data_IF_427082798960
#
_entry.id   IF_427082798960
#
_cell.length_a   1.000
_cell.length_b   1.000
_cell.length_c   1.000
_cell.angle_alpha   90.00
_cell.angle_beta   90.00
_cell.angle_gamma   90.00
#
_symmetry.space_group_name_H-M   'P 1'
#
loop_
_entity.id
_entity.type
_entity.pdbx_description
1 polymer ?
#
# COMPACT_ATOMS: atom_id res chain seq x y z
N UNK A 1 -12.32 -4.54 -0.72
CA UNK A 1 -11.92 -5.66 -1.70
C UNK A 1 -12.68 -7.70 -1.50
N UNK A 2 -12.72 -8.17 -2.70
CA UNK A 2 -13.74 -9.00 -2.51
C UNK A 2 -12.85 -10.31 -1.69
N UNK A 3 -13.49 -10.77 -0.15
CA UNK A 3 -12.24 -11.85 0.78
C UNK A 3 -11.92 -12.67 -0.42
N UNK A 4 -12.74 -13.41 -0.97
CA UNK A 4 -12.19 -15.16 -1.70
C UNK A 4 -11.57 -14.40 -2.58
N UNK A 5 -11.28 -13.38 -3.25
CA UNK A 5 -10.35 -13.19 -4.27
C UNK A 5 -8.85 -12.39 -3.79
N UNK A 6 -8.99 -12.07 -2.47
CA UNK A 6 -7.54 -11.76 -2.14
C UNK A 6 -6.98 -12.35 -1.29
N UNK A 7 -5.15 -12.32 -1.31
CA UNK A 7 -4.64 -12.84 -0.53
C UNK A 7 -4.50 -12.42 0.55
N UNK A 8 -4.28 -12.57 2.22
CA UNK A 8 -4.32 -11.88 3.32
C UNK A 8 -3.45 -11.49 3.36
N UNK A 9 -2.07 -10.77 3.03
CA UNK A 9 -1.26 -9.88 3.20
C UNK A 9 -1.97 -8.69 2.42
N UNK A 10 -2.48 -9.26 0.50
CA UNK A 10 -2.40 -7.88 0.01
C UNK A 10 -4.34 -6.93 0.79
N UNK A 11 -4.96 -8.01 1.73
CA UNK A 11 -6.43 -7.85 1.99
C UNK A 11 -5.77 -6.74 3.06
N UNK A 12 -4.83 -6.98 4.07
CA UNK A 12 -4.53 -6.59 5.43
C UNK A 12 -3.80 -4.97 4.44
N UNK A 13 -3.12 -4.77 3.44
CA UNK A 13 -2.66 -3.39 2.99
C UNK A 13 -4.23 -2.44 3.03
N UNK A 14 -5.58 -3.37 2.37
CA UNK A 14 -6.25 -2.36 2.17
C UNK A 14 -7.81 -2.63 3.33
N UNK A 15 -6.96 -3.23 4.53
CA UNK A 15 -8.13 -3.35 5.41
C UNK A 15 -8.57 -1.55 6.38
N UNK A 16 -9.85 -1.78 6.97
CA UNK A 16 -10.18 -0.53 7.73
C UNK A 16 -8.65 0.08 8.42
N UNK A 17 -8.69 -0.93 9.40
CA UNK A 17 -7.39 -0.95 10.41
C UNK A 17 -6.01 -0.30 9.78
N UNK A 18 -5.49 -0.81 8.50
CA UNK A 18 -4.73 -0.73 8.11
C UNK A 18 -4.44 1.15 7.31
N UNK A 19 -5.74 1.05 7.10
CA UNK A 19 -6.45 2.86 6.15
C UNK A 19 -5.72 3.93 7.28
N UNK A 20 -6.74 3.45 8.87
CA UNK A 20 -6.85 4.58 9.61
C UNK A 20 -5.06 4.43 10.60
N UNK A 21 -4.57 3.36 10.70
CA UNK A 21 -2.68 3.53 11.09
C UNK A 21 -1.92 3.95 10.25
N UNK A 22 -2.45 4.31 8.64
CA UNK A 22 -1.29 5.16 7.55
C UNK A 22 -2.45 6.85 8.15
N UNK A 23 -3.23 6.74 8.41
CA UNK A 23 -3.88 8.54 8.87
C UNK A 23 -3.46 8.88 10.27
N UNK A 24 -3.23 8.05 10.99
CA UNK A 24 -2.16 8.41 11.95
C UNK A 24 -1.05 8.66 12.09
N UNK A 25 -0.51 7.80 11.28
CA UNK A 25 0.80 7.97 10.96
C UNK A 25 1.12 9.25 10.22
N UNK A 26 0.62 9.68 9.28
CA UNK A 26 0.76 11.23 9.12
C UNK A 26 0.63 12.51 9.53
N UNK A 27 -0.51 12.03 10.48
CA UNK A 27 -1.32 13.09 11.69
C UNK A 27 -0.18 13.07 12.76
N UNK A 28 0.55 12.22 13.20
CA UNK A 28 1.64 12.53 13.70
C UNK A 28 3.10 12.57 13.32
N UNK A 29 3.26 12.08 11.89
CA UNK A 29 4.43 13.09 11.21
C UNK A 29 3.88 14.58 10.66
N UNK A 30 3.03 14.79 10.29
CA UNK A 30 2.56 16.72 10.69
C UNK A 30 3.38 17.28 12.32
N UNK A 31 2.58 16.72 13.18
CA UNK A 31 3.09 16.70 14.54
C UNK A 31 4.26 16.84 14.75
N UNK A 32 5.20 16.06 14.50
CA UNK A 32 6.40 15.91 14.77
C UNK A 32 7.72 16.94 13.93
N UNK A 33 6.73 17.33 12.41
CA UNK A 33 7.20 18.69 11.97
C UNK A 33 7.46 19.96 12.75
N UNK A 34 5.93 19.82 12.99
CA UNK A 34 5.46 21.18 13.97
C UNK A 34 6.39 21.09 15.17
N UNK A 35 6.95 20.27 16.14
CA UNK A 35 7.55 20.12 16.91
C UNK A 35 8.77 20.65 16.47
N UNK A 36 10.09 19.96 15.26
CA UNK A 36 11.02 20.73 14.74
C UNK A 36 11.01 21.74 14.87
N UNK A 37 10.20 22.39 14.01
CA UNK A 37 9.54 24.00 13.43
C UNK A 37 9.33 24.89 15.17
N UNK A 38 9.23 24.62 16.54
CA UNK A 38 8.93 24.83 17.77
C UNK A 38 7.89 25.34 17.86
N UNK A 39 6.86 25.16 17.31
CA UNK A 39 5.51 24.92 17.75
C UNK A 39 4.41 24.30 18.35
N UNK A 40 5.04 22.62 18.32
CA UNK A 40 4.47 21.84 19.28
C UNK A 40 5.75 21.27 20.24
N UNK A 41 5.51 21.59 21.75
CA UNK A 41 6.19 21.43 22.82
C UNK A 41 6.58 20.38 22.84
N UNK A 42 8.46 19.49 22.87
CA UNK A 42 8.57 17.91 23.03
C UNK A 42 7.95 17.55 23.96
N UNK A 43 7.57 18.27 25.32
CA UNK A 43 6.66 17.62 26.11
C UNK A 43 5.12 16.45 25.52
N UNK A 44 4.80 17.80 24.53
CA UNK A 44 3.34 16.94 24.33
C UNK A 44 3.66 16.45 23.30
N UNK A 45 4.62 16.49 22.30
CA UNK A 45 5.06 15.01 21.11
C UNK A 45 5.95 13.98 21.59
N UNK A 46 6.09 13.82 23.35
CA UNK A 46 6.20 12.68 23.50
C UNK A 46 4.89 11.87 24.15
N UNK A 47 4.14 12.49 24.34
CA UNK A 47 2.71 12.04 24.48
C UNK A 47 1.63 11.57 23.29
N UNK A 48 1.93 12.26 22.28
CA UNK A 48 1.36 12.24 21.07
C UNK A 48 2.02 10.78 19.78
N UNK A 49 3.30 10.51 20.23
CA UNK A 49 3.82 9.82 20.08
C UNK A 49 3.07 8.20 20.28
N UNK A 50 2.32 8.22 21.95
CA UNK A 50 1.45 7.01 22.47
C UNK A 50 0.02 7.07 21.61
N UNK A 51 -0.33 8.62 21.09
CA UNK A 51 -1.80 8.31 20.49
C UNK A 51 -2.19 7.32 19.96
N UNK A 52 -3.49 7.02 20.23
CA UNK A 52 -4.22 5.58 19.22
C UNK A 52 -5.89 6.09 19.00
N UNK A 53 -6.02 5.60 18.10
CA UNK A 53 -7.33 5.70 17.86
C UNK A 53 -8.61 4.42 18.23
N UNK A 54 -9.53 4.43 18.31
CA UNK A 54 -10.82 3.27 18.66
C UNK A 54 -11.66 2.60 17.93
N UNK A 55 -11.69 1.93 16.66
CA UNK A 55 -12.79 1.69 15.81
C UNK A 55 -13.64 1.98 16.05
N UNK A 56 -14.34 1.37 17.00
CA UNK A 56 -15.75 1.40 17.75
C UNK A 56 -16.31 2.42 17.84
N UNK A 57 -15.37 3.09 18.73
CA UNK A 57 -15.74 4.51 19.01
C UNK A 57 -15.80 6.09 18.10
N UNK A 58 -14.36 5.23 16.93
CA UNK A 58 -14.27 6.01 15.70
C UNK A 58 -15.73 5.81 14.56
N UNK A 59 -16.19 4.97 14.99
CA UNK A 59 -17.93 4.48 13.85
C UNK A 59 -18.80 5.04 14.60
N UNK A 60 -18.99 5.33 15.91
CA UNK A 60 -19.85 5.79 16.95
C UNK A 60 -19.95 7.71 16.31
N UNK A 61 -18.94 7.84 16.51
CA UNK A 61 -18.83 9.34 15.98
C UNK A 61 -19.20 9.42 14.79
N UNK A 62 -18.88 8.68 13.73
CA UNK A 62 -18.94 9.00 11.96
C UNK A 62 -20.71 8.66 11.96
N UNK A 63 -21.47 7.89 12.80
CA UNK A 63 -22.80 7.92 12.73
C UNK A 63 -23.51 8.93 12.97
N UNK A 64 -22.97 9.71 13.74
CA UNK A 64 -23.51 11.73 14.29
C UNK A 64 -23.01 12.76 13.25
N UNK A 65 -21.92 12.19 12.78
CA UNK A 65 -21.04 13.74 11.76
C UNK A 65 -21.19 13.29 10.59
N UNK A 66 -21.38 12.05 9.86
CA UNK A 66 -21.27 11.77 8.52
C UNK A 66 -20.14 12.49 8.54
N UNK A 67 -18.88 12.34 8.85
CA UNK A 67 -17.51 13.59 8.47
C UNK A 67 -16.73 11.94 8.65
N UNK A 68 -16.10 11.43 7.74
CA UNK A 68 -14.74 10.24 8.29
C UNK A 68 -13.45 11.04 9.27
N UNK A 69 -12.90 11.72 8.51
CA UNK A 69 -11.74 12.70 9.56
C UNK A 69 -12.18 12.82 10.44
N UNK A 70 -13.28 14.08 10.69
CA UNK A 70 -13.86 14.34 12.17
C UNK A 70 -13.77 13.45 13.34
N UNK A 71 -14.51 11.99 12.43
CA UNK A 71 -14.96 10.95 13.36
C UNK A 71 -13.32 10.46 14.04
N UNK A 72 -12.57 10.19 13.26
CA UNK A 72 -11.30 9.42 13.12
C UNK A 72 -10.03 10.73 14.40
N UNK A 73 -10.56 11.75 13.95
CA UNK A 73 -9.30 13.05 15.03
C UNK A 73 -10.28 13.10 16.15
N UNK A 74 -11.62 13.08 16.14
CA UNK A 74 -12.09 13.27 17.57
C UNK A 74 -11.88 11.71 18.58
N UNK A 75 -11.89 10.73 17.96
CA UNK A 75 -11.68 9.05 18.49
C UNK A 75 -10.00 9.07 18.86
N UNK A 76 -9.11 9.95 18.30
CA UNK A 76 -7.84 10.34 18.99
C UNK A 76 -7.71 11.11 20.15
N UNK A 77 -8.46 12.31 19.83
CA UNK A 77 -8.12 13.42 20.61
C UNK A 77 -8.99 13.33 22.30
N UNK A 78 -10.20 12.62 22.43
CA UNK A 78 -10.86 11.65 23.51
C UNK A 78 -10.36 10.77 24.56
N UNK A 79 -9.12 10.44 24.02
CA UNK A 79 -8.12 9.43 24.66
C UNK A 79 -6.87 10.22 24.90
N UNK A 80 -6.87 11.61 24.69
CA UNK A 80 -5.56 12.66 24.79
C UNK A 80 -6.01 13.42 25.92
N UNK A 81 -5.20 14.31 26.25
CA UNK A 81 -5.02 15.46 27.50
C UNK A 81 -5.22 16.50 26.09
N UNK A 82 -4.70 17.94 27.00
CA UNK A 82 -4.86 18.44 26.32
C UNK A 82 -3.83 18.76 25.00
N UNK A 83 -2.85 18.60 25.06
CA UNK A 83 -1.60 17.92 23.80
C UNK A 83 -2.60 17.64 22.58
N UNK A 84 -4.01 16.73 22.81
CA UNK A 84 -4.79 16.36 21.52
C UNK A 84 -5.43 17.62 20.87
N UNK A 85 -5.22 18.92 20.89
CA UNK A 85 -5.35 20.20 20.07
C UNK A 85 -4.49 20.10 19.13
N UNK A 86 -3.35 19.47 19.30
CA UNK A 86 -2.15 19.46 17.64
C UNK A 86 -2.50 18.49 17.17
N UNK A 87 -3.50 17.57 17.02
CA UNK A 87 -4.12 16.42 16.00
C UNK A 87 -4.68 17.17 14.77
N UNK A 88 -4.35 17.35 13.39
CA UNK A 88 -4.78 17.85 12.80
C UNK A 88 -4.30 19.21 12.59
N UNK A 89 -3.31 19.71 12.84
CA UNK A 89 -3.05 21.30 13.27
C UNK A 89 -2.53 21.64 11.67
N UNK A 90 -3.37 22.89 11.14
CA UNK A 90 -2.82 23.32 9.97
C UNK A 90 -3.20 21.89 8.70
N UNK A 91 -3.49 21.11 8.67
CA UNK A 91 -3.87 19.92 7.83
C UNK A 91 -5.79 19.80 7.47
N UNK A 92 -5.70 19.73 5.92
CA UNK A 92 -7.03 19.23 5.60
C UNK A 92 -7.24 17.66 5.36
N UNK A 93 -8.30 17.60 5.23
CA UNK A 93 -8.86 15.94 4.73
C UNK A 93 -7.79 15.38 3.86
N UNK A 94 -7.50 15.74 2.64
CA UNK A 94 -6.96 14.92 1.85
C UNK A 94 -5.82 15.42 1.69
N UNK A 95 -5.24 16.21 2.71
CA UNK A 95 -3.66 15.91 3.16
C UNK A 95 -3.40 14.90 3.69
N UNK A 96 -3.87 14.75 4.66
CA UNK A 96 -4.01 12.96 5.67
C UNK A 96 -4.37 11.71 4.50
N UNK A 97 -5.60 12.02 3.77
CA UNK A 97 -6.12 10.80 3.29
C UNK A 97 -5.07 10.52 1.87
N UNK A 98 -5.05 10.85 0.69
CA UNK A 98 -3.76 11.03 -0.06
C UNK A 98 -2.63 11.08 0.12
N UNK A 99 -2.07 11.16 1.03
CA UNK A 99 -0.86 10.70 1.35
C UNK A 99 -0.74 9.58 2.21
N UNK A 100 -1.74 9.02 3.12
CA UNK A 100 -1.82 7.59 3.77
C UNK A 100 -2.49 6.64 2.42
N UNK A 101 -3.03 7.25 1.56
CA UNK A 101 -3.20 6.11 0.48
C UNK A 101 -2.20 5.95 -0.39
N UNK A 102 -1.34 7.06 -0.72
CA UNK A 102 0.13 6.52 -0.96
C UNK A 102 0.84 5.58 -0.53
N UNK A 103 0.96 5.81 1.34
CA UNK A 103 1.66 4.54 2.01
C UNK A 103 1.56 3.33 1.65
N UNK A 104 -0.35 3.32 1.40
CA UNK A 104 -0.19 2.12 1.13
C UNK A 104 -0.66 1.23 0.10
N UNK A 105 -0.43 2.43 -1.24
CA UNK A 105 0.22 2.00 -2.67
C UNK A 105 1.19 1.61 -2.47
N UNK A 106 2.68 2.17 -1.40
CA UNK A 106 3.80 1.57 -1.48
C UNK A 106 3.51 0.15 -0.86
N UNK A 107 3.02 0.02 -0.17
CA UNK A 107 3.00 -1.43 0.60
C UNK A 107 1.93 -2.34 -0.32
N UNK A 108 1.29 -1.90 -1.25
CA UNK A 108 0.81 -3.01 -2.02
C UNK A 108 1.71 -3.39 -3.17
N UNK A 109 2.61 -1.86 -4.24
CA UNK A 109 3.70 -2.42 -4.69
C UNK A 109 4.69 -3.16 -4.50
N UNK A 110 4.88 -3.11 -3.16
CA UNK A 110 6.36 -3.78 -2.31
C UNK A 110 6.06 -5.61 -2.56
N UNK A 111 4.29 -5.80 -1.96
CA UNK A 111 4.10 -6.95 -2.21
C UNK A 111 4.03 -7.82 -3.88
N UNK A 112 3.54 -6.71 -4.52
CA UNK A 112 3.39 -6.82 -6.25
C UNK A 112 4.73 -7.53 -6.58
N UNK A 113 6.03 -6.38 -6.36
CA UNK A 113 7.54 -6.70 -6.69
C UNK A 113 7.65 -7.79 -6.12
N UNK A 114 7.68 -8.21 -4.62
CA UNK A 114 8.03 -9.80 -4.04
C UNK A 114 7.33 -10.69 -5.32
N UNK A 115 6.10 -11.13 -5.11
CA UNK A 115 5.61 -11.82 -6.45
C UNK A 115 5.95 -11.76 -7.56
N UNK A 116 6.20 -11.06 -8.27
CA UNK A 116 6.66 -10.66 -9.67
C UNK A 116 8.20 -11.33 -9.75
N UNK A 117 9.11 -10.58 -8.35
CA UNK A 117 10.71 -11.62 -8.64
C UNK A 117 10.22 -13.11 -8.24
N UNK A 118 9.47 -13.48 -7.53
CA UNK A 118 9.25 -14.90 -7.32
C UNK A 118 8.90 -15.79 -9.14
N UNK A 119 8.24 -15.26 -9.53
CA UNK A 119 7.41 -15.59 -10.77
C UNK A 119 8.14 -15.62 -12.18
N UNK A 120 9.18 -14.44 -11.93
CA UNK A 120 9.94 -14.51 -13.30
C UNK A 120 11.36 -15.41 -13.16
N UNK A 121 11.87 -15.55 -11.03
CA UNK A 121 12.92 -16.96 -11.30
C UNK A 121 12.41 -18.51 -11.77
N UNK A 122 10.58 -18.45 -11.59
CA UNK A 122 10.47 -19.60 -11.62
C UNK A 122 10.43 -19.72 -13.89
N UNK A 123 10.02 -18.31 -13.87
CA UNK A 123 10.18 -18.66 -15.38
C UNK A 123 11.61 -18.86 -16.45
N UNK A 124 12.18 -17.87 -15.32
CA UNK A 124 13.23 -18.60 -16.39
C UNK A 124 13.98 -19.88 -15.58
N UNK A 125 13.75 -20.71 -14.94
CA UNK A 125 14.51 -22.12 -14.46
C UNK A 125 13.66 -22.86 -15.43
N UNK A 126 11.61 -22.67 -15.66
CA UNK A 126 11.75 -23.48 -16.99
C UNK A 126 11.59 -23.16 -18.53
N UNK A 127 11.91 -21.97 -18.59
CA UNK A 127 12.65 -21.51 -20.12
C UNK A 127 13.32 -22.49 -20.09
N UNK A 128 14.83 -22.58 -19.45
CA UNK A 128 16.03 -23.00 -19.41
C UNK A 128 15.91 -24.55 -19.47
N UNK A 129 15.17 -25.77 -18.85
CA UNK A 129 14.30 -26.72 -18.33
C UNK A 129 13.93 -27.27 -19.94
N UNK A 130 13.20 -25.61 -20.57
CA UNK A 130 12.19 -26.81 -21.66
C UNK A 130 12.99 -25.94 -23.16
N UNK A 131 13.84 -25.42 -22.58
CA UNK A 131 14.62 -25.10 -24.06
C UNK A 131 14.50 -26.00 -24.88
N UNK A 132 15.08 -26.42 -25.41
CA UNK A 132 14.27 -27.74 -26.23
C UNK A 132 13.09 -28.74 -26.33
N UNK A 133 12.22 -28.25 -25.79
CA UNK A 133 11.03 -28.54 -25.94
C UNK A 133 10.29 -28.16 -27.08
N UNK A 134 10.03 -28.78 -27.90
CA UNK A 134 9.07 -28.27 -29.02
C UNK A 134 7.83 -28.53 -28.98
N UNK A 135 7.25 -27.07 -29.73
CA UNK A 135 5.70 -27.12 -29.94
C UNK A 135 5.69 -25.83 -30.70
N UNK A 136 3.75 -25.98 -31.45
CA UNK A 136 3.76 -25.45 -32.39
C UNK A 136 3.48 -24.00 -32.02
N UNK A 137 3.96 -23.60 -32.83
CA UNK A 137 3.70 -21.67 -32.72
C UNK A 137 2.62 -21.16 -33.19
N UNK A 138 1.50 -20.20 -32.93
CA UNK A 138 0.20 -20.11 -33.44
C UNK A 138 0.20 -18.68 -33.60
N UNK A 139 -0.66 -18.58 -34.81
CA UNK A 139 -0.72 -16.97 -35.02
C UNK A 139 -2.37 -17.08 -35.88
N UNK A 140 -3.13 -15.87 -36.02
CA UNK A 140 -4.05 -15.98 -36.65
C UNK A 140 -5.50 -17.32 -36.20
N UNK A 141 -5.36 -18.08 -35.36
CA UNK A 141 -6.51 -19.14 -34.43
C UNK A 141 -5.50 -20.60 -35.74
N UNK A 142 -4.12 -20.66 -36.25
CA UNK A 142 -3.53 -21.84 -36.68
C UNK A 142 -2.40 -21.79 -36.36
N UNK A 143 -1.97 -23.03 -37.25
CA UNK A 143 -0.59 -23.38 -36.30
C UNK A 143 0.27 -22.46 -37.81
N UNK A 144 1.57 -22.32 -36.86
CA UNK A 144 2.51 -21.31 -37.58
C UNK A 144 3.94 -22.48 -37.58
N UNK A 145 4.92 -21.23 -37.31
CA UNK A 145 6.23 -22.11 -37.27
C UNK A 145 6.58 -22.75 -36.35
N UNK A 146 7.20 -24.40 -36.13
CA UNK A 146 7.48 -25.15 -35.11
C UNK A 146 8.47 -23.88 -33.85
N UNK A 147 7.99 -24.26 -32.67
CA UNK A 147 9.13 -22.75 -31.59
C UNK A 147 9.71 -24.26 -30.62
N UNK A 148 10.07 -23.55 -29.51
CA UNK A 148 10.45 -24.05 -28.63
C UNK A 148 9.70 -23.46 -27.01
N UNK A 149 8.86 -24.54 -26.53
CA UNK A 149 8.16 -23.66 -25.01
C UNK A 149 9.13 -23.22 -24.34
N UNK A 150 10.52 -23.43 -24.06
CA UNK A 150 11.45 -22.57 -23.50
C UNK A 150 11.66 -21.11 -23.91
N UNK A 151 11.55 -21.25 -25.16
CA UNK A 151 11.37 -19.93 -25.93
C UNK A 151 10.33 -19.15 -25.34
N UNK A 152 8.98 -19.67 -25.55
CA UNK A 152 7.68 -18.94 -25.22
C UNK A 152 7.75 -18.26 -23.71
N UNK A 153 8.43 -19.21 -22.95
CA UNK A 153 8.44 -18.87 -21.51
C UNK A 153 9.49 -18.01 -21.24
N UNK A 154 10.95 -17.64 -21.96
CA UNK A 154 11.65 -16.72 -22.14
C UNK A 154 11.15 -15.43 -22.29
N UNK A 155 10.40 -15.44 -23.26
CA UNK A 155 9.63 -14.34 -23.86
C UNK A 155 8.63 -13.59 -22.76
N UNK A 156 8.17 -14.44 -21.86
CA UNK A 156 7.20 -14.13 -20.54
C UNK A 156 8.25 -13.47 -19.43
N UNK A 157 9.04 -14.11 -19.60
CA UNK A 157 10.39 -13.62 -18.24
C UNK A 157 11.16 -12.51 -18.90
N UNK A 158 10.93 -12.25 -19.90
CA UNK A 158 11.75 -10.94 -20.20
C UNK A 158 10.41 -9.53 -20.09
N UNK A 159 8.95 -10.10 -20.92
CA UNK A 159 8.47 -9.19 -20.28
C UNK A 159 8.04 -8.73 -18.75
N UNK A 160 8.08 -9.93 -18.10
CA UNK A 160 8.15 -9.92 -16.23
C UNK A 160 8.96 -8.45 -15.92
N UNK A 161 10.26 -8.86 -16.59
CA UNK A 161 11.47 -7.80 -16.31
C UNK A 161 11.05 -6.52 -16.69
N UNK A 162 10.42 -6.14 -17.60
CA UNK A 162 10.05 -4.61 -18.03
C UNK A 162 9.14 -4.58 -17.23
N UNK A 163 7.98 -5.46 -16.92
CA UNK A 163 7.25 -4.85 -16.05
C UNK A 163 7.27 -4.41 -14.31
N UNK A 164 7.98 -5.28 -13.95
CA UNK A 164 8.54 -5.36 -12.75
C UNK A 164 9.50 -3.38 -12.68
N UNK A 165 10.16 -3.20 -13.61
CA UNK A 165 11.03 -1.78 -13.70
C UNK A 165 9.91 -1.15 -13.86
N UNK A 166 8.97 -0.92 -14.16
CA UNK A 166 7.81 -0.15 -14.38
C UNK A 166 7.35 -0.12 -13.37
N UNK A 167 7.28 -1.26 -12.48
CA UNK A 167 6.22 -1.36 -11.15
C UNK A 167 7.41 -0.28 -9.97
N UNK A 168 8.49 -0.86 -9.92
CA UNK A 168 9.61 0.03 -9.50
C UNK A 168 9.44 1.64 -9.53
N UNK A 169 9.26 1.89 -10.82
CA UNK A 169 9.33 3.47 -11.37
C UNK A 169 7.64 4.09 -10.48
N UNK A 170 7.07 3.33 -10.68
CA UNK A 170 6.02 3.86 -10.00
C UNK A 170 5.48 3.63 -8.82
N UNK A 171 6.26 2.78 -8.02
CA UNK A 171 6.23 2.84 -6.50
C UNK A 171 7.31 4.10 -5.92
N UNK A 172 8.15 4.17 -6.64
CA UNK A 172 9.36 6.15 -6.66
C UNK A 172 8.19 7.24 -6.61
N UNK A 173 7.51 6.68 -7.56
CA UNK A 173 6.17 8.43 -7.51
C UNK A 173 5.71 8.67 -6.92
#
# INVERSE_FOLDING_TARGET
MIDRYARPAMKRVWSEENKYDKWLAVELAACEAWAEHGTVPQEDMAKLRGASYNLKRLNEIFERTRHDMTAFTRSITEALGEEGRWIHLGLTSSDVIDTAQGLQMVEAADLLLGEVDTLREVLRGRALEFKHTLMMGRTHGIHAEPITFGLKLALWWDEMNRNRDRLVTAREQ
#
